data_IF_382045772524
#
_entry.id   IF_382045772524
#
_cell.length_a   1.000
_cell.length_b   1.000
_cell.length_c   1.000
_cell.angle_alpha   90.00
_cell.angle_beta   90.00
_cell.angle_gamma   90.00
#
_symmetry.space_group_name_H-M   'P 1'
#
loop_
_entity.id
_entity.type
_entity.pdbx_description
1 polymer ?
#
# COMPACT_ATOMS: atom_id res chain seq x y z
N UNK A 1 9.31 -16.06 9.37
CA UNK A 1 8.79 -14.65 9.15
C UNK A 1 9.63 -13.52 9.79
N UNK A 2 10.08 -12.60 8.82
CA UNK A 2 10.83 -11.52 9.43
C UNK A 2 10.45 -10.16 10.36
N UNK A 3 10.78 -10.05 11.47
CA UNK A 3 9.96 -8.91 12.16
C UNK A 3 10.84 -7.69 12.14
N UNK A 4 9.75 -7.23 11.70
CA UNK A 4 10.09 -5.54 11.45
C UNK A 4 9.24 -5.04 12.67
N UNK A 5 9.89 -3.49 13.47
CA UNK A 5 9.64 -2.54 13.55
C UNK A 5 8.17 -2.09 12.87
N UNK A 6 7.87 -1.80 11.86
CA UNK A 6 6.54 -0.97 11.15
C UNK A 6 5.64 -2.09 11.43
N UNK A 7 5.85 -3.42 11.22
CA UNK A 7 5.01 -4.24 11.32
C UNK A 7 3.34 -4.19 12.26
N UNK A 8 4.15 -3.70 13.42
CA UNK A 8 3.12 -3.40 14.35
C UNK A 8 2.30 -2.01 14.47
N UNK A 9 2.83 -0.80 13.60
CA UNK A 9 2.42 0.57 13.30
C UNK A 9 0.97 -0.19 11.89
N UNK A 10 1.89 -0.97 11.05
CA UNK A 10 0.56 -1.17 10.05
C UNK A 10 -0.70 -2.17 10.70
N UNK A 11 -0.44 -3.02 11.78
CA UNK A 11 -1.23 -3.47 11.99
C UNK A 11 -2.34 -2.67 13.02
N UNK A 12 -1.35 -1.78 13.74
CA UNK A 12 -2.12 -0.94 14.49
C UNK A 12 -3.36 -0.04 13.25
N UNK A 13 -2.77 0.37 12.66
CA UNK A 13 -3.36 1.42 11.93
C UNK A 13 -4.75 0.73 11.15
N UNK A 14 -4.31 -0.28 10.55
CA UNK A 14 -5.25 -1.43 9.52
C UNK A 14 -6.37 -1.43 10.44
N UNK A 15 -6.25 -1.71 11.60
CA UNK A 15 -7.57 -2.00 13.06
C UNK A 15 -8.34 -0.78 13.52
N UNK A 16 -7.62 0.63 13.25
CA UNK A 16 -8.10 1.43 13.86
C UNK A 16 -9.46 2.07 13.12
N UNK A 17 -9.63 2.91 13.87
CA UNK A 17 -11.24 3.42 13.45
C UNK A 17 -10.56 4.56 12.06
N UNK A 18 -9.48 4.92 11.89
CA UNK A 18 -9.06 5.73 10.70
C UNK A 18 -9.23 5.45 9.43
N UNK A 19 -9.67 6.07 9.10
CA UNK A 19 -10.14 5.99 7.80
C UNK A 19 -8.86 6.71 6.55
N UNK A 20 -8.21 7.04 7.47
CA UNK A 20 -7.02 7.37 6.14
C UNK A 20 -5.95 6.60 5.71
N UNK A 21 -5.63 6.92 4.88
CA UNK A 21 -4.80 5.88 4.02
C UNK A 21 -3.25 6.14 4.24
N UNK A 22 -2.87 4.55 4.49
CA UNK A 22 -1.21 4.75 4.95
C UNK A 22 -0.39 4.38 3.81
N UNK A 23 0.08 5.29 3.47
CA UNK A 23 1.34 5.33 2.62
C UNK A 23 2.89 5.11 3.14
N UNK A 24 3.15 4.14 2.84
CA UNK A 24 4.89 3.43 3.28
C UNK A 24 5.64 4.15 2.21
N UNK A 25 6.44 4.56 2.42
CA UNK A 25 7.87 5.23 1.62
C UNK A 25 9.29 4.39 2.47
N UNK A 26 10.08 4.38 1.38
CA UNK A 26 11.18 3.81 1.38
C UNK A 26 11.94 3.44 0.32
N UNK A 27 13.04 3.24 0.66
CA UNK A 27 14.08 2.40 -0.86
C UNK A 27 13.12 1.30 -1.04
N UNK A 28 13.56 1.00 -2.95
CA UNK A 28 13.94 -0.55 -3.22
C UNK A 28 14.09 -1.50 -2.43
N UNK A 29 13.58 -2.41 -2.15
CA UNK A 29 14.13 -3.82 -1.68
C UNK A 29 14.36 -3.52 0.08
N UNK A 30 13.37 -2.56 0.72
CA UNK A 30 14.02 -2.58 2.13
C UNK A 30 12.83 -3.21 2.85
N UNK A 31 12.11 -4.12 2.26
CA UNK A 31 10.92 -4.91 2.17
C UNK A 31 9.26 -4.45 2.63
N UNK A 32 8.92 -3.44 2.32
CA UNK A 32 7.71 -2.43 2.03
C UNK A 32 6.40 -3.96 1.82
N UNK A 33 6.74 -4.05 0.42
CA UNK A 33 5.72 -5.16 -0.10
C UNK A 33 5.20 -6.42 0.68
N UNK A 34 6.72 -6.63 0.73
CA UNK A 34 6.59 -7.99 1.84
C UNK A 34 5.98 -7.88 3.30
N UNK A 35 6.05 -6.94 3.94
CA UNK A 35 5.39 -6.64 4.98
C UNK A 35 4.04 -6.67 5.61
N UNK A 36 3.96 -5.51 4.32
CA UNK A 36 2.37 -4.90 4.22
C UNK A 36 1.17 -6.11 3.65
N UNK A 37 1.95 -7.32 2.46
CA UNK A 37 0.88 -8.47 2.00
C UNK A 37 1.10 -8.79 3.45
N UNK A 38 1.84 -9.41 4.20
CA UNK A 38 2.31 -10.46 5.54
C UNK A 38 0.96 -10.05 6.18
N UNK A 39 0.65 -8.86 6.56
CA UNK A 39 -0.06 -8.42 7.59
C UNK A 39 -1.35 -8.00 6.99
N UNK A 40 -1.88 -7.27 6.11
CA UNK A 40 -2.76 -7.64 4.87
C UNK A 40 -3.55 -8.75 4.40
N UNK A 41 -2.53 -9.76 4.06
CA UNK A 41 -2.99 -11.15 4.09
C UNK A 41 -3.90 -11.80 5.67
N UNK A 42 -3.17 -11.93 6.03
CA UNK A 42 -3.48 -11.97 7.76
C UNK A 42 -4.30 -11.73 8.25
N UNK A 43 -5.11 -10.05 8.01
CA UNK A 43 -6.06 -9.48 8.82
C UNK A 43 -7.14 -9.17 7.88
N UNK A 44 -7.47 -9.60 6.69
CA UNK A 44 -8.65 -9.18 5.73
C UNK A 44 -8.44 -10.33 5.11
N UNK A 45 -10.13 -10.79 4.94
CA UNK A 45 -10.72 -11.78 4.64
C UNK A 45 -10.21 -11.91 2.91
N UNK A 46 -10.38 -10.51 2.14
CA UNK A 46 -10.58 -10.47 1.03
C UNK A 46 -8.45 -9.33 0.93
N UNK A 47 -7.61 -9.46 -0.27
CA UNK A 47 -6.72 -9.02 -0.22
C UNK A 47 -6.26 -8.95 -1.87
N UNK A 48 -6.30 -7.90 -1.86
CA UNK A 48 -5.68 -7.34 -4.05
C UNK A 48 -4.69 -6.32 -3.96
N UNK A 49 -3.67 -6.96 -4.60
CA UNK A 49 -2.53 -6.34 -4.86
C UNK A 49 -2.42 -5.86 -5.95
N UNK A 50 -1.78 -4.58 -6.67
CA UNK A 50 -1.44 -4.18 -7.64
C UNK A 50 -0.20 -3.64 -7.59
N UNK A 51 0.55 -4.05 -8.57
CA UNK A 51 2.08 -3.81 -8.50
C UNK A 51 1.98 -2.49 -9.67
N UNK A 52 2.53 -1.49 -9.76
CA UNK A 52 2.30 -0.74 -10.61
C UNK A 52 3.45 -0.20 -11.44
N UNK A 53 4.52 -1.07 -10.96
CA UNK A 53 5.83 -1.23 -11.92
C UNK A 53 5.59 -2.05 -12.56
N UNK A 54 5.07 -3.33 -12.73
CA UNK A 54 4.76 -4.52 -13.26
C UNK A 54 3.43 -4.00 -14.27
N UNK A 55 2.45 -3.91 -14.22
CA UNK A 55 1.33 -3.07 -15.04
C UNK A 55 2.33 -1.97 -15.95
N UNK A 56 2.92 -1.48 -15.51
CA UNK A 56 3.90 -0.50 -16.66
C UNK A 56 4.28 -0.93 -17.62
N UNK A 57 5.52 -2.14 -17.40
CA UNK A 57 5.59 -2.99 -17.85
C UNK A 57 5.14 -3.93 -18.73
N UNK A 58 4.15 -4.36 -18.44
CA UNK A 58 3.08 -5.20 -19.05
C UNK A 58 1.61 -4.62 -19.78
N UNK A 59 0.57 -4.82 -19.43
CA UNK A 59 -0.84 -5.00 -19.80
C UNK A 59 -1.27 -3.29 -20.00
N UNK A 60 -0.43 -2.16 -18.61
CA UNK A 60 -0.26 -0.97 -18.41
C UNK A 60 -2.28 -0.83 -18.47
N UNK A 61 -2.90 -1.87 -17.53
CA UNK A 61 -4.22 -1.37 -17.06
C UNK A 61 -4.42 -0.42 -16.20
N UNK A 62 -3.67 -0.03 -15.65
CA UNK A 62 -4.10 1.24 -14.61
C UNK A 62 -3.57 3.00 -14.91
N UNK A 63 -2.70 2.27 -16.14
CA UNK A 63 -1.87 3.66 -16.80
C UNK A 63 -2.74 4.97 -16.51
N UNK A 64 -3.69 4.92 -17.11
CA UNK A 64 -4.26 5.83 -17.58
C UNK A 64 -5.20 6.31 -17.10
N UNK A 65 -6.07 5.88 -16.08
CA UNK A 65 -6.61 5.96 -14.69
C UNK A 65 -6.69 7.36 -14.27
N UNK A 66 -7.65 7.93 -14.63
CA UNK A 66 -7.63 9.70 -14.06
C UNK A 66 -8.83 9.65 -12.56
N UNK A 67 -10.22 8.82 -12.76
CA UNK A 67 -11.29 9.14 -11.90
C UNK A 67 -11.29 7.62 -11.22
N UNK A 68 -12.12 7.63 -10.24
CA UNK A 68 -12.48 6.74 -9.05
C UNK A 68 -13.00 5.94 -9.78
N UNK A 69 -14.31 6.04 -10.87
CA UNK A 69 -15.17 5.28 -11.63
C UNK A 69 -14.36 4.28 -12.23
N UNK A 70 -13.24 4.70 -13.18
CA UNK A 70 -12.32 3.77 -14.03
C UNK A 70 -11.07 3.29 -13.41
N UNK A 71 -11.08 3.27 -12.13
CA UNK A 71 -10.37 2.82 -11.10
C UNK A 71 -10.95 1.77 -10.94
N UNK A 72 -12.05 1.50 -10.64
CA UNK A 72 -13.03 0.21 -10.12
C UNK A 72 -13.59 -0.49 -10.90
N UNK A 73 -13.59 0.24 -12.33
CA UNK A 73 -14.13 -0.70 -13.51
C UNK A 73 -12.92 -1.56 -13.60
N UNK A 74 -11.48 -0.99 -13.75
CA UNK A 74 -10.51 -1.91 -14.05
C UNK A 74 -9.90 -2.91 -12.41
N UNK A 75 -10.51 -2.70 -11.84
CA UNK A 75 -10.08 -3.11 -10.29
C UNK A 75 -10.79 -4.48 -10.19
N UNK A 76 -12.17 -4.31 -11.02
CA UNK A 76 -13.06 -5.21 -11.11
C UNK A 76 -12.86 -6.29 -11.89
N UNK A 77 -12.40 -5.98 -13.01
CA UNK A 77 -11.66 -6.85 -13.67
C UNK A 77 -10.28 -7.31 -13.93
N UNK A 78 -9.97 -7.70 -12.56
CA UNK A 78 -8.74 -8.04 -11.84
C UNK A 78 -8.96 -8.69 -10.91
N UNK A 79 -10.05 -7.71 -9.89
CA UNK A 79 -9.95 -8.50 -8.72
C UNK A 79 -11.37 -9.63 -8.34
N UNK A 80 -12.22 -9.31 -9.58
CA UNK A 80 -13.66 -9.99 -9.86
C UNK A 80 -14.08 -10.47 -7.90
N UNK A 81 -13.80 -11.88 -7.58
CA UNK A 81 -14.93 -12.10 -6.41
C UNK A 81 -14.13 -11.73 -5.46
N UNK A 82 -12.88 -11.30 -5.52
CA UNK A 82 -12.54 -10.85 -3.73
C UNK A 82 -12.25 -9.44 -3.77
N UNK A 83 -13.51 -8.65 -4.12
CA UNK A 83 -13.84 -7.50 -3.72
C UNK A 83 -15.16 -7.64 -3.06
N UNK A 84 -15.57 -7.30 -1.28
CA UNK A 84 -16.24 -7.13 -0.48
C UNK A 84 -16.55 -5.88 -0.16
N UNK A 85 -16.08 -5.74 1.19
CA UNK A 85 -16.49 -3.77 2.04
C UNK A 85 -15.50 -3.50 2.36
N UNK A 86 -15.77 -2.45 2.76
CA UNK A 86 -14.48 -1.28 3.65
C UNK A 86 -13.85 -2.27 4.64
N UNK A 87 -14.55 -3.17 5.44
CA UNK A 87 -14.24 -3.83 6.48
C UNK A 87 -13.61 -4.78 5.86
N UNK A 88 -13.57 -5.27 5.27
CA UNK A 88 -13.38 -7.33 4.68
C UNK A 88 -11.95 -7.29 3.53
N UNK A 89 -11.87 -6.24 2.84
CA UNK A 89 -11.18 -6.12 1.78
C UNK A 89 -10.17 -4.61 1.90
N UNK A 90 -8.78 -5.52 1.45
CA UNK A 90 -7.76 -4.66 1.43
C UNK A 90 -7.43 -4.22 0.13
N UNK A 91 -7.02 -3.25 -0.17
CA UNK A 91 -6.27 -2.92 -1.50
C UNK A 91 -4.91 -2.58 -1.58
N UNK A 92 -4.04 -3.05 -2.02
CA UNK A 92 -2.87 -2.70 -1.85
C UNK A 92 -2.23 -1.82 -2.86
N UNK A 93 -1.66 -0.52 -3.23
CA UNK A 93 -1.18 0.17 -4.38
C UNK A 93 0.21 -0.16 -4.24
N UNK A 94 0.75 -0.64 -5.13
CA UNK A 94 2.74 -0.66 -4.68
C UNK A 94 2.65 0.14 -6.08
N UNK A 95 4.27 0.62 -5.43
CA UNK A 95 4.80 1.52 -5.98
C UNK A 95 4.12 2.55 -6.94
N UNK A 96 3.17 3.40 -5.78
CA UNK A 96 2.50 4.27 -6.51
C UNK A 96 2.98 5.40 -7.42
N UNK A 97 4.93 5.49 -7.31
CA UNK A 97 5.03 7.15 -7.99
C UNK A 97 5.12 6.02 -9.52
N UNK A 98 5.16 5.49 -10.12
CA UNK A 98 4.69 4.87 -11.14
C UNK A 98 3.70 5.59 -11.98
N UNK A 99 2.80 5.88 -11.47
CA UNK A 99 1.59 6.29 -11.83
C UNK A 99 1.18 7.86 -10.62
N UNK A 100 1.69 8.78 -10.81
CA UNK A 100 1.40 9.98 -9.73
C UNK A 100 0.18 10.07 -9.65
N UNK A 101 -0.56 10.35 -10.55
CA UNK A 101 -1.93 10.65 -10.03
C UNK A 101 -2.99 9.98 -9.31
N UNK A 102 -2.38 9.21 -9.05
CA UNK A 102 -2.85 7.88 -7.91
C UNK A 102 -2.52 9.12 -6.60
N UNK A 103 -1.63 9.37 -6.54
CA UNK A 103 -1.61 10.65 -5.50
C UNK A 103 -2.65 11.20 -4.96
N UNK A 104 -3.22 11.71 -6.17
CA UNK A 104 -4.49 12.78 -6.51
C UNK A 104 -5.65 11.99 -6.07
N UNK A 105 -6.24 10.99 -6.67
CA UNK A 105 -7.24 9.61 -6.52
C UNK A 105 -7.38 9.41 -5.18
N UNK A 106 -5.92 9.36 -3.88
CA UNK A 106 -5.99 8.65 -2.82
C UNK A 106 -7.45 9.22 -2.19
N UNK A 107 -7.68 10.80 -1.99
CA UNK A 107 -8.50 11.40 -1.51
C UNK A 107 -9.90 10.65 -2.00
N UNK A 108 -10.11 10.63 -2.68
CA UNK A 108 -11.54 10.55 -3.45
C UNK A 108 -11.82 8.55 -3.29
N UNK A 109 -10.58 8.04 -2.96
CA UNK A 109 -10.79 6.70 -2.78
C UNK A 109 -11.08 6.33 -1.65
N UNK A 110 -10.36 7.21 -0.62
CA UNK A 110 -10.84 7.45 1.23
C UNK A 110 -12.00 7.94 0.99
N UNK A 111 -12.67 8.90 0.64
CA UNK A 111 -13.87 9.67 0.90
C UNK A 111 -15.22 8.13 0.75
N UNK A 112 -14.95 7.88 -0.33
CA UNK A 112 -15.98 6.29 -0.82
C UNK A 112 -16.22 5.76 0.09
N UNK A 113 -14.78 5.44 1.03
CA UNK A 113 -15.05 3.98 1.54
C UNK A 113 -15.80 2.70 1.37
N UNK A 114 -15.77 2.72 0.34
CA UNK A 114 -15.64 1.81 -0.57
C UNK A 114 -15.01 0.25 -0.41
N UNK A 115 -13.71 -0.15 -0.11
CA UNK A 115 -12.32 -0.89 0.36
C UNK A 115 -11.19 0.09 1.22
N UNK A 116 -10.85 -0.63 1.73
CA UNK A 116 -9.68 -0.15 2.71
C UNK A 116 -8.42 -0.19 2.19
N UNK A 117 -7.78 1.21 1.91
CA UNK A 117 -6.37 0.91 1.27
C UNK A 117 -5.19 1.25 1.52
N UNK A 118 -3.91 0.52 1.17
CA UNK A 118 -2.56 0.77 1.79
C UNK A 118 -2.09 1.20 0.31
N UNK A 119 -0.84 1.98 0.48
CA UNK A 119 -0.15 2.03 -0.54
C UNK A 119 1.38 1.99 -0.15
N UNK A 120 2.06 1.78 -1.19
CA UNK A 120 4.13 2.18 -0.91
C UNK A 120 4.19 2.68 -2.37
N UNK A 121 6.00 3.49 -1.61
CA UNK A 121 6.37 3.95 -3.19
C UNK A 121 7.88 4.40 -2.31
N UNK A 122 8.63 4.64 -3.59
CA UNK A 122 9.99 4.81 -3.29
C UNK A 122 10.49 5.67 -3.98
N UNK A 123 10.93 7.39 -3.61
CA UNK A 123 11.52 8.03 -4.56
C UNK A 123 10.08 9.43 -4.44
N UNK A 124 9.13 9.14 -3.34
CA UNK A 124 7.88 9.49 -3.00
C UNK A 124 8.09 11.17 -3.40
N UNK A 125 8.97 11.83 -2.70
CA UNK A 125 9.35 13.22 -2.60
C UNK A 125 9.43 13.61 -4.12
N UNK A 126 9.94 12.83 -5.04
CA UNK A 126 9.69 13.54 -6.42
C UNK A 126 8.36 13.81 -7.36
N UNK A 127 7.87 12.37 -7.23
CA UNK A 127 6.07 12.56 -7.47
C UNK A 127 5.41 13.41 -6.48
N UNK A 128 5.32 13.88 -5.25
CA UNK A 128 4.65 14.57 -4.66
C UNK A 128 4.97 15.92 -5.38
N UNK A 129 6.37 16.76 -5.40
CA UNK A 129 6.63 17.98 -6.01
C UNK A 129 5.93 18.24 -7.57
N UNK A 130 5.77 17.16 -8.30
CA UNK A 130 4.81 16.65 -9.37
C UNK A 130 4.04 16.83 -9.54
N UNK A 131 2.93 16.81 -8.06
CA UNK A 131 1.77 16.68 -8.16
C UNK A 131 0.71 17.85 -7.79
N UNK A 132 -0.34 18.61 -8.52
CA UNK A 132 -1.31 19.93 -8.24
C UNK A 132 -1.37 19.84 -7.56
N UNK A 133 -2.22 18.61 -6.04
CA UNK A 133 -2.43 18.69 -4.99
C UNK A 133 -2.22 17.39 -4.00
N UNK A 134 -1.71 17.20 -2.81
CA UNK A 134 -1.26 16.37 -2.38
C UNK A 134 -2.70 16.58 -0.99
N UNK A 135 -2.86 15.34 -1.17
CA UNK A 135 -3.99 15.07 -0.14
C UNK A 135 -3.82 15.20 1.45
N UNK A 136 -3.91 16.45 1.79
CA UNK A 136 -3.50 16.54 3.26
C UNK A 136 -4.41 16.20 3.88
N UNK A 137 -4.15 15.27 5.18
CA UNK A 137 -5.28 14.92 5.80
C UNK A 137 -6.21 13.68 5.54
N UNK A 138 -5.77 13.08 3.97
CA UNK A 138 -6.43 11.85 3.38
C UNK A 138 -5.44 11.16 3.72
N UNK A 139 -4.02 11.56 3.81
CA UNK A 139 -2.87 10.21 3.96
C UNK A 139 -2.31 10.50 5.02
N UNK A 140 -1.67 9.34 5.22
CA UNK A 140 -0.19 9.49 6.27
C UNK A 140 0.76 8.95 6.20
N UNK A 141 2.15 9.66 6.18
CA UNK A 141 3.05 9.21 5.45
C UNK A 141 3.87 8.71 6.47
N UNK A 142 4.10 7.08 6.17
CA UNK A 142 4.95 6.31 6.96
C UNK A 142 6.32 6.19 6.24
N UNK A 143 7.28 6.16 7.12
CA UNK A 143 8.73 5.93 6.37
C UNK A 143 9.12 4.48 6.86
N UNK A 144 10.05 3.68 5.64
CA UNK A 144 10.41 2.56 6.62
C UNK A 144 11.80 2.37 5.68
N UNK A 145 13.18 1.87 6.96
CA UNK A 145 13.96 1.95 6.73
C UNK A 145 14.55 0.45 6.09
N UNK A 146 15.63 0.39 6.09
CA UNK A 146 16.59 -1.04 6.02
C UNK A 146 16.41 -1.73 7.50
N UNK A 147 16.61 -2.89 6.82
CA UNK A 147 17.08 -3.62 8.90
C UNK A 147 17.92 -2.47 9.86
N UNK A 148 17.76 -1.97 11.22
CA UNK A 148 18.26 -2.18 11.80
C UNK A 148 19.19 -2.93 12.55
N UNK A 149 20.15 -2.60 13.30
CA UNK A 149 20.74 -3.92 14.09
C UNK A 149 19.43 -4.73 15.34
N UNK A 150 18.57 -4.19 15.62
CA UNK A 150 17.57 -5.02 16.72
C UNK A 150 17.01 -6.13 15.65
N UNK A 151 16.37 -5.33 14.48
CA UNK A 151 15.49 -6.17 13.47
C UNK A 151 16.56 -7.04 12.99
N UNK A 152 17.65 -7.14 12.62
CA UNK A 152 18.98 -7.66 12.10
C UNK A 152 18.87 -9.31 13.56
N UNK A 153 19.04 -8.87 15.02
CA UNK A 153 19.47 -10.20 16.10
C UNK A 153 17.66 -10.58 16.13
N UNK A 154 16.87 -9.78 15.58
CA UNK A 154 15.13 -10.70 15.77
C UNK A 154 15.48 -12.04 14.94
N UNK A 155 16.27 -11.55 13.44
CA UNK A 155 16.25 -12.61 12.69
C UNK A 155 17.29 -13.36 12.59
N UNK A 156 18.02 -13.29 13.45
CA UNK A 156 19.44 -14.46 13.74
C UNK A 156 18.60 -15.25 14.96
N UNK A 157 18.06 -14.52 16.06
CA UNK A 157 17.54 -15.20 17.20
C UNK A 157 16.11 -16.63 16.40
N UNK A 158 15.59 -16.49 15.58
CA UNK A 158 14.19 -16.71 14.49
C UNK A 158 15.06 -18.26 13.98
N UNK A 159 16.14 -17.36 13.47
CA UNK A 159 17.58 -18.82 12.53
C UNK A 159 17.76 -19.82 13.82
N UNK A 160 18.38 -19.54 14.97
CA UNK A 160 18.67 -20.08 15.85
C UNK A 160 18.05 -21.12 16.59
N UNK A 161 16.45 -20.36 16.91
CA UNK A 161 15.14 -21.32 17.40
C UNK A 161 14.79 -22.22 16.67
N UNK A 162 15.12 -22.53 15.39
CA UNK A 162 15.03 -23.50 14.47
C UNK A 162 15.69 -24.82 14.53
#
# INVERSE_FOLDING_TARGET
MLKRKITRYLEQHLVSASNKILLVEGARQVGKSYVIREVGQRLFANYVELNFVTDNEGVQLFKNVHTVDEFYLRLSSVAGDRLGNYNDTLIFLDEIQCYPQYLTLLKFLREEQKYRFIASGSALGMALRHTTSIPVGSVIIKKMYPLDFEEFLWCNDSIMSL
#
